data_IF_265466691339
#
_entry.id   IF_265466691339
#
_cell.length_a   1.000
_cell.length_b   1.000
_cell.length_c   1.000
_cell.angle_alpha   90.00
_cell.angle_beta   90.00
_cell.angle_gamma   90.00
#
_symmetry.space_group_name_H-M   'P 1'
#
loop_
_entity.id
_entity.type
_entity.pdbx_description
1 polymer ?
#
# COMPACT_ATOMS: atom_id res chain seq x y z
N UNK A 1 30.02 42.78 -8.05
CA UNK A 1 30.05 41.36 -8.47
C UNK A 1 30.47 40.43 -7.73
N UNK A 2 29.62 39.85 -7.20
CA UNK A 2 29.87 38.54 -6.40
C UNK A 2 29.46 37.81 -7.13
N UNK A 3 29.86 36.40 -7.03
CA UNK A 3 28.74 34.93 -7.80
C UNK A 3 28.34 34.48 -7.39
N UNK A 4 27.22 34.00 -7.73
CA UNK A 4 25.74 33.23 -6.93
C UNK A 4 26.56 31.48 -7.20
N UNK A 5 27.01 31.11 -5.62
CA UNK A 5 27.52 29.55 -5.34
C UNK A 5 25.62 28.93 -5.77
N UNK A 6 26.05 28.26 -6.92
CA UNK A 6 24.62 26.97 -6.64
C UNK A 6 24.79 25.86 -5.95
N UNK A 7 24.14 25.91 -4.73
CA UNK A 7 24.57 24.66 -4.19
C UNK A 7 23.37 23.39 -5.05
N UNK A 8 24.02 22.54 -5.54
CA UNK A 8 23.58 21.41 -6.33
C UNK A 8 23.19 20.56 -5.27
N UNK A 9 22.30 20.39 -4.16
CA UNK A 9 21.79 19.40 -3.28
C UNK A 9 22.03 18.05 -4.65
N UNK A 10 23.07 17.11 -4.11
CA UNK A 10 23.29 15.98 -4.49
C UNK A 10 22.46 15.30 -3.92
N UNK A 11 20.95 14.99 -3.77
CA UNK A 11 19.94 13.82 -3.39
C UNK A 11 21.06 12.40 -3.04
N UNK A 12 21.65 11.90 -2.56
CA UNK A 12 22.20 10.94 -2.29
C UNK A 12 21.32 9.84 -1.82
N UNK A 13 21.26 8.88 -3.51
CA UNK A 13 20.44 8.12 -3.00
C UNK A 13 20.53 6.79 -2.17
N UNK A 14 19.51 6.13 -1.35
CA UNK A 14 19.98 5.20 -0.42
C UNK A 14 21.33 4.84 -1.02
N UNK A 15 22.20 4.19 -0.45
CA UNK A 15 23.33 3.36 -1.46
C UNK A 15 22.95 1.93 -1.58
N UNK A 16 23.17 2.01 -2.70
CA UNK A 16 22.66 0.42 -3.93
C UNK A 16 23.47 -0.55 -3.06
N UNK A 17 22.20 -1.14 -1.99
CA UNK A 17 22.48 -2.33 -1.62
C UNK A 17 23.18 -3.56 -2.76
N UNK A 18 24.23 -3.61 -2.74
CA UNK A 18 24.65 -4.66 -4.10
C UNK A 18 23.80 -6.31 -4.03
N UNK A 19 22.92 -6.13 -5.51
CA UNK A 19 22.21 -7.36 -5.68
C UNK A 19 22.84 -8.62 -5.22
N UNK A 20 23.99 -8.82 -4.53
CA UNK A 20 24.67 -10.29 -4.39
C UNK A 20 24.53 -10.95 -2.91
N UNK A 21 23.80 -9.57 -2.19
CA UNK A 21 23.94 -9.84 -0.54
C UNK A 21 22.82 -10.15 0.29
N UNK A 22 21.42 -10.41 -0.77
CA UNK A 22 20.00 -10.74 -0.32
C UNK A 22 20.15 -11.76 0.47
N UNK A 23 19.97 -13.30 -0.58
CA UNK A 23 20.17 -14.57 -0.43
C UNK A 23 21.44 -15.18 -0.20
N UNK A 24 21.74 -15.82 0.85
CA UNK A 24 22.91 -16.17 1.27
C UNK A 24 22.80 -18.24 1.28
N UNK A 25 24.42 -19.01 0.77
CA UNK A 25 23.93 -20.27 1.15
C UNK A 25 23.90 -20.89 2.90
N UNK A 26 22.44 -21.28 3.08
CA UNK A 26 22.44 -21.89 3.82
C UNK A 26 23.42 -21.99 4.86
N UNK A 27 24.76 -22.79 4.23
CA UNK A 27 25.84 -23.34 5.71
C UNK A 27 26.68 -21.40 5.73
N UNK A 28 26.52 -20.93 5.25
CA UNK A 28 27.18 -19.69 6.01
C UNK A 28 26.00 -18.79 7.15
N UNK A 29 24.76 -19.14 6.71
CA UNK A 29 24.10 -18.67 7.59
C UNK A 29 24.27 -19.34 9.43
N UNK A 30 24.60 -20.14 9.31
CA UNK A 30 24.87 -21.25 10.24
C UNK A 30 25.85 -20.51 11.25
N UNK A 31 26.85 -19.84 10.68
CA UNK A 31 28.34 -19.44 11.18
C UNK A 31 27.89 -17.53 11.35
N UNK A 32 26.51 -17.26 11.47
CA UNK A 32 26.28 -16.00 12.07
C UNK A 32 25.74 -16.11 13.09
N UNK A 33 26.32 -15.46 14.50
CA UNK A 33 25.66 -15.32 15.24
C UNK A 33 24.29 -13.97 15.72
N UNK A 34 23.81 -14.07 16.99
CA UNK A 34 22.80 -13.13 17.27
C UNK A 34 21.86 -12.68 16.44
N UNK A 35 21.87 -10.95 16.71
CA UNK A 35 21.10 -9.72 16.01
C UNK A 35 21.59 -9.89 14.65
N UNK A 36 23.00 -10.12 14.54
CA UNK A 36 23.34 -10.10 12.94
C UNK A 36 22.60 -11.31 12.54
N UNK A 37 22.76 -12.46 12.31
CA UNK A 37 22.46 -13.72 11.94
C UNK A 37 20.67 -13.42 11.80
N UNK A 38 19.83 -12.70 12.97
CA UNK A 38 18.78 -12.34 12.32
C UNK A 38 17.94 -11.62 11.38
N UNK A 39 19.18 -10.74 11.69
CA UNK A 39 19.00 -9.38 10.70
C UNK A 39 18.85 -10.12 8.74
N UNK A 40 20.25 -10.90 8.98
CA UNK A 40 20.68 -11.26 7.58
C UNK A 40 18.86 -12.52 7.59
N UNK A 41 19.09 -13.39 8.29
CA UNK A 41 17.71 -14.02 7.90
C UNK A 41 16.15 -13.62 7.74
N UNK A 42 16.32 -12.16 8.40
CA UNK A 42 15.00 -11.65 8.04
C UNK A 42 14.82 -10.73 6.36
N UNK A 43 16.70 -10.39 6.42
CA UNK A 43 16.63 -9.76 4.46
C UNK A 43 16.14 -11.03 3.59
N UNK A 44 16.80 -11.97 4.11
CA UNK A 44 16.33 -13.85 3.11
C UNK A 44 15.22 -13.93 2.81
N UNK A 45 14.46 -13.93 4.02
CA UNK A 45 13.15 -14.45 4.26
C UNK A 45 12.29 -13.20 2.94
N UNK A 46 12.85 -12.14 3.57
CA UNK A 46 11.63 -11.01 3.05
C UNK A 46 12.55 -10.62 0.96
N UNK A 47 13.38 -11.30 0.55
CA UNK A 47 14.12 -11.77 -0.38
C UNK A 47 13.49 -12.99 -1.38
N UNK A 48 13.28 -13.81 -0.69
CA UNK A 48 11.94 -14.82 -1.33
C UNK A 48 10.98 -14.29 -1.38
N UNK A 49 10.31 -13.94 -0.26
CA UNK A 49 8.82 -13.62 -0.57
C UNK A 49 8.74 -12.53 -1.90
N UNK A 50 9.58 -11.74 -2.25
CA UNK A 50 9.87 -11.06 -3.31
C UNK A 50 9.58 -12.00 -4.61
N UNK A 51 10.71 -12.37 -4.52
CA UNK A 51 10.75 -13.62 -5.48
C UNK A 51 9.91 -14.62 -6.00
N UNK A 52 9.45 -15.10 -4.88
CA UNK A 52 7.80 -15.89 -5.29
C UNK A 52 6.69 -15.23 -5.38
N UNK A 53 6.84 -13.95 -5.22
CA UNK A 53 5.53 -12.75 -5.73
C UNK A 53 5.70 -12.38 -6.84
N UNK A 54 7.23 -12.58 -7.51
CA UNK A 54 7.41 -12.00 -9.21
C UNK A 54 7.87 -10.63 -8.81
N UNK A 55 8.25 -10.12 -7.67
CA UNK A 55 8.50 -8.72 -7.85
C UNK A 55 10.11 -8.68 -7.37
N UNK A 56 10.50 -9.44 -7.54
CA UNK A 56 12.13 -9.60 -7.37
C UNK A 56 13.02 -8.43 -7.92
N UNK A 57 13.68 -7.38 -7.26
CA UNK A 57 14.56 -6.53 -8.36
C UNK A 57 15.53 -7.42 -9.31
N UNK A 58 16.26 -7.16 -9.80
CA UNK A 58 16.86 -7.32 -10.77
C UNK A 58 18.24 -7.70 -10.59
N UNK A 59 18.37 -9.28 -10.39
CA UNK A 59 20.01 -9.75 -9.82
C UNK A 59 19.66 -9.98 -8.60
N UNK A 60 18.25 -9.89 -8.15
CA UNK A 60 18.19 -10.76 -6.70
C UNK A 60 17.04 -11.56 -6.51
N UNK A 61 16.85 -12.42 -7.76
CA UNK A 61 15.77 -13.69 -8.27
C UNK A 61 16.24 -14.75 -7.44
N UNK A 62 15.32 -15.67 -7.29
CA UNK A 62 16.84 -16.95 -6.28
C UNK A 62 17.14 -17.88 -7.83
N UNK A 63 18.31 -18.15 -7.45
CA UNK A 63 19.35 -18.71 -8.38
C UNK A 63 20.11 -19.83 -7.87
N UNK A 64 20.17 -20.35 -7.12
CA UNK A 64 20.64 -21.53 -6.16
C UNK A 64 20.35 -22.92 -6.93
N UNK A 65 21.22 -23.71 -7.24
CA UNK A 65 21.49 -25.04 -7.58
C UNK A 65 21.04 -26.01 -6.66
N UNK A 66 19.57 -25.41 -5.98
CA UNK A 66 18.97 -26.44 -4.80
C UNK A 66 17.50 -26.09 -5.22
N UNK A 67 16.34 -26.85 -4.92
CA UNK A 67 15.32 -26.84 -5.34
C UNK A 67 14.45 -25.47 -4.10
N UNK A 68 14.38 -24.22 -4.32
CA UNK A 68 13.59 -22.95 -3.89
C UNK A 68 12.72 -23.64 -2.17
N UNK A 69 12.47 -24.45 -2.47
CA UNK A 69 11.37 -24.96 -1.19
C UNK A 69 12.29 -25.93 -0.19
N UNK A 70 13.69 -26.21 -0.82
CA UNK A 70 14.61 -26.86 0.18
C UNK A 70 15.76 -26.03 0.45
N UNK A 71 15.37 -24.98 -0.37
CA UNK A 71 16.61 -24.08 0.45
C UNK A 71 15.54 -23.03 1.76
N UNK A 72 13.98 -23.57 1.29
CA UNK A 72 13.60 -22.18 2.52
C UNK A 72 13.74 -23.23 3.78
N UNK A 73 13.60 -24.89 3.62
CA UNK A 73 13.52 -25.60 4.32
C UNK A 73 15.03 -25.26 5.15
N UNK A 74 16.06 -25.45 4.36
CA UNK A 74 17.05 -25.10 5.13
C UNK A 74 17.57 -23.76 5.70
N UNK A 75 17.19 -22.87 5.49
CA UNK A 75 17.31 -21.68 5.92
C UNK A 75 16.03 -21.13 7.33
N UNK A 76 14.54 -21.55 7.23
CA UNK A 76 13.79 -21.56 8.27
C UNK A 76 14.69 -23.43 9.70
N UNK A 77 15.66 -24.13 9.31
CA UNK A 77 16.09 -24.62 9.88
C UNK A 77 17.33 -23.90 10.33
N UNK A 78 17.90 -22.83 10.50
CA UNK A 78 18.76 -22.19 10.87
C UNK A 78 17.89 -21.38 11.90
N UNK A 79 16.56 -20.80 11.87
CA UNK A 79 15.44 -19.97 12.90
C UNK A 79 15.26 -20.58 13.81
N UNK A 80 14.45 -22.26 13.45
CA UNK A 80 14.73 -22.91 14.42
C UNK A 80 15.48 -23.33 15.38
N UNK A 81 16.98 -23.01 15.63
CA UNK A 81 18.02 -23.20 16.16
C UNK A 81 17.89 -22.14 16.99
N UNK A 82 17.19 -20.60 16.92
CA UNK A 82 18.02 -19.40 17.48
C UNK A 82 17.00 -19.37 19.04
N UNK A 83 18.52 -19.74 19.86
CA UNK A 83 17.65 -19.43 21.36
C UNK A 83 16.47 -18.29 22.03
N UNK A 84 16.08 -17.26 21.28
CA UNK A 84 15.23 -16.41 21.23
C UNK A 84 14.02 -16.91 20.55
N UNK A 85 14.06 -17.95 20.22
CA UNK A 85 12.73 -18.42 19.56
C UNK A 85 11.91 -19.11 20.39
N UNK A 86 10.14 -18.38 20.61
CA UNK A 86 9.47 -19.44 21.69
C UNK A 86 9.78 -20.66 21.49
N UNK A 87 8.79 -21.06 22.06
CA UNK A 87 8.77 -22.91 21.73
C UNK A 87 7.48 -23.20 21.15
N UNK A 88 6.35 -22.42 21.06
CA UNK A 88 5.28 -21.91 20.16
C UNK A 88 5.14 -21.25 18.68
N UNK A 89 6.34 -20.71 18.72
CA UNK A 89 6.53 -20.00 17.09
C UNK A 89 7.62 -21.14 16.24
N UNK A 90 8.39 -21.43 17.16
CA UNK A 90 9.30 -23.34 16.65
C UNK A 90 7.99 -24.06 16.01
N UNK A 91 7.07 -24.16 17.39
CA UNK A 91 5.88 -25.50 16.98
C UNK A 91 5.62 -24.83 15.44
N UNK A 92 4.80 -23.56 15.33
CA UNK A 92 4.12 -23.15 14.18
C UNK A 92 4.98 -23.03 12.88
N UNK A 93 5.97 -23.09 13.37
CA UNK A 93 6.68 -22.75 11.76
C UNK A 93 7.17 -24.32 11.26
N UNK A 94 7.59 -25.35 12.35
CA UNK A 94 7.52 -26.63 12.14
C UNK A 94 6.34 -27.15 11.49
N UNK A 95 5.16 -27.03 11.47
CA UNK A 95 3.69 -27.16 11.63
C UNK A 95 4.05 -26.84 9.62
N UNK A 96 4.20 -25.39 9.62
CA UNK A 96 4.32 -24.76 8.17
C UNK A 96 5.29 -25.56 7.38
N UNK A 97 6.67 -25.59 7.56
CA UNK A 97 7.44 -26.67 7.21
C UNK A 97 6.72 -28.25 6.52
N UNK A 98 6.26 -28.90 7.40
CA UNK A 98 5.80 -29.97 7.38
C UNK A 98 4.49 -29.97 5.95
N UNK A 99 3.98 -29.15 5.78
CA UNK A 99 2.88 -28.97 4.63
C UNK A 99 3.18 -29.57 3.53
N UNK A 100 2.53 -30.04 2.38
CA UNK A 100 2.67 -30.56 1.06
C UNK A 100 1.43 -30.79 0.24
N UNK A 101 1.81 -29.87 -0.77
CA UNK A 101 3.19 -29.09 -1.15
C UNK A 101 3.45 -27.74 -0.24
N UNK A 102 4.40 -27.90 0.02
CA UNK A 102 5.32 -26.35 0.81
C UNK A 102 4.45 -24.99 0.32
N UNK A 103 3.69 -24.41 1.23
CA UNK A 103 3.43 -23.22 0.98
C UNK A 103 4.63 -21.85 1.11
N UNK A 104 4.71 -21.76 0.24
CA UNK A 104 6.74 -21.17 -0.12
C UNK A 104 6.33 -20.06 0.99
N UNK A 105 5.51 -19.14 0.13
CA UNK A 105 5.20 -17.89 0.60
C UNK A 105 5.02 -17.49 2.19
N UNK A 106 3.93 -18.24 2.50
CA UNK A 106 3.92 -18.49 4.06
C UNK A 106 4.90 -18.66 5.12
N UNK A 107 5.81 -19.87 4.81
CA UNK A 107 6.76 -19.97 5.72
C UNK A 107 7.77 -18.89 5.32
N UNK A 108 8.01 -18.15 4.27
CA UNK A 108 8.65 -16.90 4.23
C UNK A 108 8.44 -16.03 4.90
N UNK A 109 7.01 -15.84 5.08
CA UNK A 109 6.12 -14.29 5.40
C UNK A 109 6.31 -14.70 7.24
N UNK A 110 5.97 -15.64 7.88
CA UNK A 110 6.29 -16.46 9.22
C UNK A 110 7.17 -15.96 9.90
N UNK A 111 8.50 -16.34 8.91
CA UNK A 111 9.88 -16.73 9.60
C UNK A 111 10.44 -15.12 9.33
N UNK A 112 10.10 -14.46 8.76
CA UNK A 112 10.30 -13.19 8.70
C UNK A 112 9.73 -11.97 9.38
N UNK A 113 8.42 -12.46 9.74
CA UNK A 113 7.51 -11.72 10.67
C UNK A 113 8.36 -11.81 12.24
N UNK A 114 8.55 -13.24 12.49
CA UNK A 114 8.97 -13.65 13.67
C UNK A 114 10.64 -13.44 13.70
N UNK A 115 11.11 -13.12 13.22
CA UNK A 115 12.42 -12.48 12.96
C UNK A 115 12.58 -10.93 13.13
N UNK A 116 11.45 -10.45 12.63
CA UNK A 116 11.32 -8.48 12.73
C UNK A 116 10.93 -8.71 14.43
N UNK A 117 10.03 -9.46 14.71
CA UNK A 117 9.82 -9.10 16.19
C UNK A 117 10.80 -9.77 17.44
N UNK A 118 11.62 -10.71 17.03
CA UNK A 118 12.88 -11.02 18.47
C UNK A 118 13.93 -9.78 17.72
N UNK A 119 14.04 -9.40 16.67
CA UNK A 119 14.88 -7.41 16.64
C UNK A 119 14.14 -6.80 17.11
N UNK A 120 12.71 -6.44 18.12
CA UNK A 120 12.45 -5.70 18.53
C UNK A 120 11.81 -4.31 17.27
N UNK A 121 11.45 -4.69 16.22
CA UNK A 121 11.09 -4.35 14.78
C UNK A 121 9.60 -4.52 14.04
N UNK A 122 9.22 -3.98 14.07
CA UNK A 122 7.40 -4.73 13.68
C UNK A 122 7.44 -4.10 12.23
N UNK A 123 6.88 -5.20 11.16
CA UNK A 123 6.64 -4.77 10.15
C UNK A 123 6.22 -3.33 9.97
N UNK A 124 6.45 -2.22 9.58
CA UNK A 124 5.32 -1.35 8.65
C UNK A 124 5.06 -1.97 7.72
N UNK A 125 3.68 -1.04 7.31
CA UNK A 125 3.02 -1.58 6.24
C UNK A 125 4.20 -1.50 4.94
N UNK A 126 4.77 -0.59 4.53
CA UNK A 126 5.97 -0.32 3.67
C UNK A 126 7.01 -1.28 3.89
N UNK A 127 6.94 -2.26 4.64
CA UNK A 127 7.73 -3.68 5.02
C UNK A 127 6.77 -4.94 4.14
N UNK A 128 5.78 -5.02 3.91
CA UNK A 128 5.01 -5.36 2.75
C UNK A 128 5.38 -5.76 1.54
N UNK A 129 5.28 -6.92 1.56
CA UNK A 129 5.64 -7.53 0.15
C UNK A 129 4.73 -6.46 -0.75
N UNK A 130 4.67 -5.62 -1.62
CA UNK A 130 3.75 -5.35 -2.97
C UNK A 130 3.24 -6.39 -3.62
N UNK A 131 2.05 -6.98 -3.51
CA UNK A 131 1.45 -8.01 -4.49
C UNK A 131 1.70 -7.47 -5.63
N UNK A 132 1.89 -8.37 -6.49
CA UNK A 132 1.19 -7.94 -8.29
C UNK A 132 -0.12 -7.59 -8.38
N UNK A 133 0.00 -6.49 -9.46
CA UNK A 133 -1.57 -6.42 -9.70
C UNK A 133 -2.32 -7.57 -9.90
N UNK A 134 -3.40 -7.17 -9.94
CA UNK A 134 -4.35 -8.72 -9.90
C UNK A 134 -4.22 -9.49 -11.13
N UNK A 135 -3.79 -10.51 -11.07
CA UNK A 135 -4.03 -11.71 -12.54
C UNK A 135 -4.98 -11.70 -13.24
N UNK A 136 -5.93 -11.48 -12.75
CA UNK A 136 -7.17 -11.02 -13.86
C UNK A 136 -7.24 -9.91 -14.54
N UNK A 137 -6.69 -8.84 -14.07
CA UNK A 137 -6.43 -7.76 -14.81
C UNK A 137 -5.42 -8.12 -15.83
N UNK A 138 -4.10 -8.40 -15.30
CA UNK A 138 -2.88 -8.64 -16.18
C UNK A 138 -3.35 -9.47 -17.33
N UNK A 139 -4.45 -9.65 -17.71
CA UNK A 139 -4.87 -10.21 -18.85
C UNK A 139 -3.79 -10.58 -20.37
N UNK A 140 -3.30 -11.47 -20.76
CA UNK A 140 -2.30 -11.50 -21.69
C UNK A 140 -2.75 -10.84 -23.19
N UNK A 141 -2.74 -9.69 -23.13
CA UNK A 141 -2.31 -9.01 -24.43
C UNK A 141 -1.37 -9.37 -25.35
N UNK A 142 -1.50 -9.16 -26.23
CA UNK A 142 -0.01 -9.37 -27.35
C UNK A 142 0.98 -8.65 -26.67
N UNK A 143 2.40 -9.36 -26.92
CA UNK A 143 3.26 -8.73 -25.92
C UNK A 143 3.58 -7.59 -25.90
N UNK A 144 3.80 -6.57 -24.77
CA UNK A 144 4.49 -5.56 -24.40
C UNK A 144 3.09 -4.67 -24.12
N UNK A 145 1.73 -4.97 -24.59
CA UNK A 145 0.90 -3.53 -23.86
C UNK A 145 0.49 -3.47 -22.82
N UNK A 146 0.79 -2.97 -22.00
CA UNK A 146 0.28 -2.57 -20.45
C UNK A 146 -1.18 -1.85 -21.13
N UNK A 147 -2.10 -2.98 -20.48
CA UNK A 147 -3.72 -2.89 -20.25
C UNK A 147 -4.33 -1.85 -19.13
N UNK A 148 -4.78 -0.93 -20.41
CA UNK A 148 -5.12 0.35 -19.71
C UNK A 148 -6.42 0.42 -18.89
N UNK A 149 -5.93 0.92 -17.53
CA UNK A 149 -6.55 0.95 -16.33
C UNK A 149 -8.39 1.25 -16.64
N UNK A 150 -9.38 0.27 -16.57
CA UNK A 150 -10.32 0.36 -16.41
C UNK A 150 -11.06 1.00 -15.26
N UNK A 151 -11.81 2.00 -15.82
CA UNK A 151 -12.69 3.53 -14.40
C UNK A 151 -13.70 3.90 -14.88
N UNK A 152 -14.50 4.28 -14.04
CA UNK A 152 -15.89 4.22 -14.31
C UNK A 152 -15.75 6.03 -14.74
N UNK A 153 -15.80 6.94 -16.14
CA UNK A 153 -15.58 8.18 -16.20
C UNK A 153 -16.52 9.24 -15.64
N UNK A 154 -15.85 10.16 -15.09
CA UNK A 154 -16.79 11.16 -14.27
C UNK A 154 -16.14 11.24 -12.98
N UNK A 155 -16.04 9.67 -12.42
CA UNK A 155 -15.87 9.17 -10.82
C UNK A 155 -14.56 10.15 -10.55
N UNK A 156 -14.44 10.75 -9.77
CA UNK A 156 -13.46 11.57 -9.20
C UNK A 156 -13.71 11.94 -7.38
N UNK A 157 -12.34 12.10 -6.77
CA UNK A 157 -12.63 12.24 -5.88
C UNK A 157 -11.68 13.84 -5.36
N UNK A 158 -11.85 14.24 -4.68
CA UNK A 158 -11.06 15.89 -3.65
C UNK A 158 -10.62 15.17 -2.79
N UNK A 159 -9.50 15.38 -2.53
CA UNK A 159 -8.76 15.29 -0.89
C UNK A 159 -8.52 16.48 -0.35
N UNK A 160 -9.30 16.90 0.66
CA UNK A 160 -8.89 17.99 1.24
C UNK A 160 -8.00 18.14 2.31
N UNK A 161 -7.19 18.90 2.20
CA UNK A 161 -5.74 19.02 3.33
C UNK A 161 -5.59 17.83 4.13
N UNK A 162 -5.82 16.46 3.52
CA UNK A 162 -5.02 15.21 3.87
C UNK A 162 -3.58 15.65 4.23
N UNK A 163 -3.04 14.91 5.78
CA UNK A 163 -2.40 15.13 6.55
C UNK A 163 -1.03 14.09 6.56
N UNK A 164 -2.22 12.80 6.55
CA UNK A 164 -1.14 12.04 6.57
C UNK A 164 -0.50 11.21 5.54
N UNK A 165 0.48 10.84 5.49
CA UNK A 165 0.83 10.19 4.01
C UNK A 165 0.01 8.18 3.76
N UNK A 166 -0.14 8.17 4.67
CA UNK A 166 -0.85 7.11 5.05
C UNK A 166 -1.87 6.87 4.69
N UNK A 167 -2.69 7.93 4.78
CA UNK A 167 -4.26 8.05 4.35
C UNK A 167 -4.40 8.77 2.97
N UNK A 168 -3.27 9.34 2.32
CA UNK A 168 -3.12 9.72 0.86
C UNK A 168 -3.25 8.62 0.37
N UNK A 169 -2.08 7.46 0.38
CA UNK A 169 -1.78 6.59 -0.04
C UNK A 169 -2.84 5.31 -0.20
N UNK A 170 -3.84 5.54 0.57
CA UNK A 170 -4.43 4.41 1.03
C UNK A 170 -6.27 4.77 0.06
N UNK A 171 -6.03 6.57 0.03
CA UNK A 171 -7.38 6.94 -0.90
C UNK A 171 -6.56 6.92 -2.40
N UNK A 172 -5.76 6.93 -2.72
CA UNK A 172 -5.38 6.69 -3.85
C UNK A 172 -5.33 5.00 -4.29
N UNK A 173 -4.74 4.18 -3.80
CA UNK A 173 -5.20 2.93 -3.33
C UNK A 173 -6.71 2.32 -3.86
N UNK A 174 -7.49 3.10 -2.93
CA UNK A 174 -9.09 2.86 -3.02
C UNK A 174 -9.58 2.98 -3.89
N UNK A 175 -9.10 4.50 -4.43
CA UNK A 175 -9.53 4.98 -5.62
C UNK A 175 -9.30 4.41 -7.24
N UNK A 176 -7.97 3.87 -6.93
CA UNK A 176 -7.67 2.82 -7.94
C UNK A 176 -8.34 1.26 -7.86
N UNK A 177 -8.55 1.11 -7.15
CA UNK A 177 -9.21 -0.66 -7.28
C UNK A 177 -10.79 -0.50 -7.25
N UNK A 178 -11.18 0.98 -6.92
CA UNK A 178 -12.44 0.43 -7.18
C UNK A 178 -13.20 1.15 -8.25
N UNK A 179 -11.92 1.89 -9.38
CA UNK A 179 -12.34 2.36 -10.60
C UNK A 179 -12.82 3.44 -10.44
N UNK A 180 -12.05 4.67 -9.59
CA UNK A 180 -12.32 5.90 -9.56
C UNK A 180 -11.49 6.70 -11.12
N UNK A 181 -12.07 7.34 -11.61
CA UNK A 181 -11.21 8.27 -12.74
C UNK A 181 -9.69 8.78 -12.37
N UNK A 182 -10.10 9.64 -11.36
CA UNK A 182 -8.78 10.50 -11.24
C UNK A 182 -8.92 10.92 -9.33
N UNK A 183 -8.02 11.20 -8.70
CA UNK A 183 -7.93 12.15 -7.40
C UNK A 183 -7.34 13.59 -7.55
N UNK A 184 -8.36 14.51 -7.38
CA UNK A 184 -7.68 15.70 -7.00
C UNK A 184 -7.12 15.94 -5.67
N UNK A 185 -6.27 16.61 -5.29
CA UNK A 185 -5.74 17.16 -4.27
C UNK A 185 -5.99 18.71 -3.97
N UNK A 186 -6.08 19.17 -2.79
CA UNK A 186 -6.20 20.60 -2.30
C UNK A 186 -4.65 20.82 -2.32
N UNK A 187 -4.27 22.36 -2.46
CA UNK A 187 -2.99 22.69 -2.64
C UNK A 187 -2.26 22.87 -0.67
N UNK A 188 -2.94 22.60 0.31
CA UNK A 188 -2.83 22.33 1.28
C UNK A 188 -2.31 20.53 1.87
N UNK A 189 -2.64 20.06 0.96
CA UNK A 189 -2.69 18.03 1.15
C UNK A 189 -0.94 17.75 1.32
N UNK A 190 -1.05 16.84 1.85
CA UNK A 190 0.42 16.09 1.58
C UNK A 190 0.68 15.49 0.35
N UNK A 191 1.82 16.14 -0.18
CA UNK A 191 2.79 15.48 -1.30
C UNK A 191 2.99 14.24 -1.46
N UNK A 192 2.00 13.17 -2.17
CA UNK A 192 1.95 12.12 -2.69
C UNK A 192 2.81 11.46 -2.78
N UNK A 193 3.79 11.88 -4.17
CA UNK A 193 5.25 11.33 -4.00
C UNK A 193 6.27 11.23 -3.32
N UNK A 194 5.76 12.06 -2.18
CA UNK A 194 6.63 11.17 -1.03
C UNK A 194 6.83 9.76 -0.58
N UNK A 195 7.81 9.16 0.56
CA UNK A 195 8.33 7.41 -0.09
C UNK A 195 7.21 7.00 0.85
N UNK A 196 6.45 7.67 2.04
CA UNK A 196 5.41 6.97 2.85
C UNK A 196 4.17 7.20 2.30
N UNK A 197 3.89 7.69 1.14
CA UNK A 197 2.71 8.01 0.55
C UNK A 197 2.83 6.60 -0.68
N UNK A 198 3.77 6.99 -1.33
CA UNK A 198 4.03 5.86 -2.89
C UNK A 198 4.01 4.42 -1.75
N UNK A 199 4.53 3.95 -0.75
CA UNK A 199 4.51 2.60 0.19
C UNK A 199 2.87 2.31 0.42
N UNK A 200 2.43 2.98 1.00
CA UNK A 200 1.42 2.96 1.37
C UNK A 200 -0.09 2.75 -0.32
N UNK A 201 0.35 3.45 -0.94
CA UNK A 201 -0.32 3.87 -2.03
C UNK A 201 -0.15 2.67 -2.85
N UNK A 202 0.95 1.35 -2.92
CA UNK A 202 1.23 0.00 -3.78
C UNK A 202 1.42 0.63 -5.27
N UNK A 203 2.02 1.45 -5.46
CA UNK A 203 1.73 1.39 -7.49
C UNK A 203 1.07 2.33 -7.66
N UNK A 204 -0.12 2.85 -7.09
CA UNK A 204 -1.28 3.26 -7.28
C UNK A 204 -1.31 4.69 -8.03
N UNK A 205 -0.63 5.21 -7.32
CA UNK A 205 -0.78 7.08 -7.01
C UNK A 205 0.72 7.05 -8.89
N UNK A 206 1.30 5.89 -9.34
CA UNK A 206 2.08 6.07 -10.27
C UNK A 206 1.13 5.83 -11.45
N UNK A 207 -0.21 4.90 -11.11
CA UNK A 207 -0.24 4.30 -12.38
C UNK A 207 -1.89 5.27 -12.71
N UNK A 208 -2.37 6.19 -11.44
CA UNK A 208 -3.98 6.69 -11.39
C UNK A 208 -3.27 8.30 -11.97
N UNK A 209 -4.12 8.92 -12.52
CA UNK A 209 -4.36 10.38 -12.92
C UNK A 209 -4.92 11.00 -11.54
N UNK A 210 -3.59 12.17 -11.02
CA UNK A 210 -3.97 12.76 -10.25
C UNK A 210 -3.59 14.31 -10.70
N UNK A 211 -4.07 15.49 -9.78
CA UNK A 211 -3.84 16.86 -10.10
C UNK A 211 -3.77 17.75 -8.70
N UNK A 212 -3.09 18.73 -8.69
CA UNK A 212 -3.16 19.96 -7.41
C UNK A 212 -4.16 20.98 -7.76
N UNK A 213 -5.02 21.01 -7.34
CA UNK A 213 -6.29 22.35 -7.45
C UNK A 213 -6.80 22.72 -6.27
N UNK A 214 -7.18 23.81 -6.19
CA UNK A 214 -8.00 24.71 -5.41
C UNK A 214 -9.63 23.99 -5.62
N UNK A 215 -10.33 24.35 -4.74
CA UNK A 215 -12.04 24.13 -4.89
C UNK A 215 -12.75 25.21 -6.01
N UNK A 216 -12.06 25.94 -6.47
CA UNK A 216 -12.93 26.97 -7.37
C UNK A 216 -12.20 26.57 -8.85
N UNK A 217 -11.45 26.08 -8.47
CA UNK A 217 -11.28 25.10 -10.29
C UNK A 217 -11.43 23.31 -10.44
N UNK A 218 -12.46 23.25 -9.52
CA UNK A 218 -13.19 21.87 -9.52
C UNK A 218 -14.12 21.93 -10.97
N UNK A 219 -14.40 21.18 -11.72
CA UNK A 219 -15.49 21.41 -13.00
C UNK A 219 -16.61 21.49 -12.52
N UNK A 220 -17.31 22.65 -13.18
CA UNK A 220 -18.14 23.00 -12.92
C UNK A 220 -19.63 22.61 -13.16
N UNK A 221 -19.46 21.34 -13.88
CA UNK A 221 -20.84 20.88 -14.62
C UNK A 221 -20.70 19.32 -14.00
N UNK A 222 -19.69 18.87 -13.25
CA UNK A 222 -20.05 17.74 -12.27
C UNK A 222 -20.75 17.83 -10.97
N UNK A 223 -21.54 17.02 -11.18
CA UNK A 223 -22.35 17.06 -9.36
C UNK A 223 -21.14 17.03 -8.23
N UNK A 224 -20.91 17.97 -7.34
CA UNK A 224 -19.85 17.58 -6.16
C UNK A 224 -20.96 17.43 -4.43
N UNK A 225 -20.23 16.59 -4.12
CA UNK A 225 -20.95 16.25 -2.99
C UNK A 225 -19.51 15.75 -2.15
N UNK A 226 -20.27 16.00 -0.67
CA UNK A 226 -19.13 15.45 0.77
C UNK A 226 -19.36 14.03 1.43
N UNK A 227 -18.32 13.78 1.69
CA UNK A 227 -18.56 12.87 2.97
C UNK A 227 -18.21 13.45 4.16
N UNK A 228 -19.75 13.84 5.10
CA UNK A 228 -18.88 14.08 6.63
C UNK A 228 -20.50 13.67 7.24
N UNK A 229 -20.29 14.02 8.37
CA UNK A 229 -20.95 13.60 9.21
C UNK A 229 -22.57 14.34 9.47
N UNK A 230 -23.66 14.02 9.78
CA UNK A 230 -24.89 14.54 9.74
C UNK A 230 -25.32 14.96 8.23
N UNK A 231 -24.74 14.68 7.69
CA UNK A 231 -25.73 13.95 6.13
C UNK A 231 -26.63 13.40 5.77
N UNK A 232 -27.27 13.17 4.92
CA UNK A 232 -27.84 11.57 4.13
C UNK A 232 -27.42 10.25 4.53
N UNK A 233 -28.03 9.49 5.33
CA UNK A 233 -27.55 8.22 5.41
C UNK A 233 -26.88 7.26 4.34
N UNK A 234 -25.97 7.11 3.83
CA UNK A 234 -25.11 6.32 2.86
C UNK A 234 -26.45 5.17 2.83
N UNK A 235 -27.20 4.53 2.95
CA UNK A 235 -27.87 3.78 2.78
C UNK A 235 -29.17 4.49 1.51
N UNK A 236 -29.44 5.83 2.01
CA UNK A 236 -30.05 6.37 1.54
C UNK A 236 -30.12 7.66 0.40
N UNK A 237 -28.95 7.92 0.48
CA UNK A 237 -27.96 8.37 -0.65
C UNK A 237 -28.09 8.40 -1.96
N UNK A 238 -28.62 9.19 -3.01
CA UNK A 238 -28.91 8.92 -4.36
C UNK A 238 -27.62 9.02 -4.72
N UNK A 239 -26.42 7.93 -5.41
CA UNK A 239 -25.02 8.71 -5.71
C UNK A 239 -25.23 9.28 -6.90
N UNK A 240 -24.59 10.20 -7.91
CA UNK A 240 -24.73 10.49 -9.11
C UNK A 240 -24.08 9.18 -10.01
N UNK A 241 -24.62 9.04 -11.20
CA UNK A 241 -23.47 8.68 -12.18
C UNK A 241 -21.79 9.16 -12.33
N UNK A 242 -21.97 10.42 -12.54
CA UNK A 242 -20.60 11.05 -12.43
C UNK A 242 -20.93 12.25 -11.34
N UNK A 243 -19.52 12.69 -10.87
CA UNK A 243 -19.25 13.40 -10.10
C UNK A 243 -17.97 13.44 -9.22
N UNK A 244 -17.99 14.36 -8.60
CA UNK A 244 -16.64 14.50 -7.39
C UNK A 244 -17.16 14.41 -5.49
N UNK A 245 -16.55 13.31 -5.37
CA UNK A 245 -16.38 13.45 -3.68
C UNK A 245 -16.11 14.28 -3.13
N UNK A 246 -16.14 15.25 -2.04
CA UNK A 246 -14.76 15.85 -1.51
C UNK A 246 -14.85 14.51 0.10
N UNK A 247 -13.67 14.70 0.47
CA UNK A 247 -13.50 13.78 1.50
C UNK A 247 -12.09 15.21 2.30
N UNK A 248 -12.74 15.26 3.60
CA UNK A 248 -11.75 16.15 4.00
C UNK A 248 -10.50 15.61 5.19
N UNK A 249 -9.91 16.74 5.96
CA UNK A 249 -8.97 16.46 6.46
C UNK A 249 -8.86 15.28 7.83
N UNK A 250 -8.55 14.91 8.27
CA UNK A 250 -8.31 13.69 9.43
C UNK A 250 -8.88 14.75 10.83
N UNK A 251 -8.51 15.68 11.51
CA UNK A 251 -8.69 16.47 12.19
C UNK A 251 -10.06 17.41 12.16
N UNK A 252 -10.20 18.17 10.86
CA UNK A 252 -11.57 19.20 10.83
C UNK A 252 -12.69 18.60 10.46
N UNK A 253 -12.40 17.52 9.14
CA UNK A 253 -13.49 17.08 8.24
C UNK A 253 -13.71 18.01 7.29
N UNK A 254 -14.72 17.93 6.51
CA UNK A 254 -14.80 18.96 5.22
C UNK A 254 -14.76 20.31 5.94
N UNK A 255 -13.66 21.68 4.87
CA UNK A 255 -14.16 22.78 5.33
C UNK A 255 -15.47 23.22 5.16
N UNK A 256 -15.93 24.32 5.54
CA UNK A 256 -17.16 24.77 5.48
C UNK A 256 -17.33 25.33 3.23
N UNK A 257 -15.82 26.12 2.90
CA UNK A 257 -15.82 26.66 1.80
C UNK A 257 -16.33 25.29 1.26
N UNK A 258 -15.73 23.92 1.18
CA UNK A 258 -15.82 22.85 0.57
C UNK A 258 -17.24 22.05 0.86
N UNK A 259 -17.58 22.43 2.03
CA UNK A 259 -19.22 22.46 1.83
C UNK A 259 -20.19 22.79 1.31
N UNK A 260 -19.78 24.11 1.02
CA UNK A 260 -20.51 24.74 0.40
C UNK A 260 -20.56 24.90 -1.28
N UNK A 261 -19.32 23.89 -1.75
CA UNK A 261 -19.11 23.36 -3.00
C UNK A 261 -19.79 22.37 -3.35
N UNK A 262 -20.36 21.69 -2.50
CA UNK A 262 -21.03 20.30 -2.62
C UNK A 262 -22.60 20.65 -2.25
N UNK A 263 -22.64 21.08 -3.79
CA UNK A 263 -24.64 21.74 -3.95
C UNK A 263 -25.33 20.07 -4.11
N UNK A 264 -24.47 18.67 -4.27
CA UNK A 264 -25.24 18.16 -5.07
C UNK A 264 -26.03 16.99 -3.33
N UNK A 265 -24.74 17.36 -2.42
CA UNK A 265 -25.53 16.66 -0.91
C UNK A 265 -24.00 16.84 -0.46
N UNK A 266 -24.16 16.07 0.58
CA UNK A 266 -23.51 15.26 2.03
C UNK A 266 -23.90 14.24 2.47
N UNK A 267 -23.42 12.83 2.17
CA UNK A 267 -23.45 11.94 2.43
C UNK A 267 -23.10 11.47 4.11
N UNK A 268 -23.59 10.86 4.55
CA UNK A 268 -22.83 10.16 6.39
C UNK A 268 -23.15 8.88 6.32
N UNK A 269 -21.61 8.13 7.27
CA UNK A 269 -21.90 6.72 7.28
C UNK A 269 -22.38 6.94 8.75
N UNK A 270 -23.47 6.27 8.67
CA UNK A 270 -24.13 5.93 10.09
C UNK A 270 -23.16 5.08 11.18
N UNK A 271 -22.65 6.01 12.47
CA UNK A 271 -22.12 5.31 13.25
C UNK A 271 -22.40 5.02 14.82
N UNK A 272 -22.97 3.91 15.18
CA UNK A 272 -23.70 3.61 16.61
C UNK A 272 -22.35 3.29 17.42
N UNK A 273 -21.41 3.45 17.82
CA UNK A 273 -19.89 3.52 18.50
C UNK A 273 -20.10 4.68 19.38
N UNK A 274 -19.36 5.06 20.52
CA UNK A 274 -18.94 6.32 21.49
C UNK A 274 -17.69 6.99 20.60
N UNK A 275 -17.34 6.32 19.25
CA UNK A 275 -16.03 7.34 18.71
C UNK A 275 -17.50 8.43 17.24
N UNK A 276 -16.53 9.62 17.23
CA UNK A 276 -17.54 10.63 16.43
C UNK A 276 -17.12 10.67 15.22
N UNK A 277 -15.97 9.51 14.43
CA UNK A 277 -15.61 9.48 13.07
C UNK A 277 -14.30 7.92 13.19
N UNK A 278 -14.81 7.68 11.71
CA UNK A 278 -13.85 7.20 11.02
C UNK A 278 -12.39 7.09 11.09
N UNK A 279 -11.46 6.46 10.46
CA UNK A 279 -10.33 6.83 9.87
C UNK A 279 -10.61 7.49 8.33
N UNK A 280 -10.23 8.54 7.90
CA UNK A 280 -10.51 9.07 6.40
C UNK A 280 -10.51 8.07 5.31
N UNK A 281 -9.57 6.94 5.28
CA UNK A 281 -9.14 5.66 4.12
C UNK A 281 -10.35 5.09 4.41
N UNK A 282 -10.78 4.30 5.83
CA UNK A 282 -11.79 3.29 5.53
C UNK A 282 -13.02 4.36 5.21
N UNK A 283 -13.24 5.18 6.17
CA UNK A 283 -14.44 5.97 5.51
C UNK A 283 -14.67 6.00 3.83
N UNK A 284 -13.81 6.36 3.10
CA UNK A 284 -13.40 6.80 1.81
C UNK A 284 -13.95 5.32 1.32
N UNK A 285 -13.51 4.48 1.87
CA UNK A 285 -13.43 3.19 0.81
C UNK A 285 -15.07 2.35 1.28
N UNK A 286 -15.58 2.93 2.06
CA UNK A 286 -16.90 2.28 2.58
C UNK A 286 -17.52 3.34 1.51
N UNK A 287 -17.41 4.56 1.07
CA UNK A 287 -18.60 5.67 0.59
C UNK A 287 -17.96 4.97 -1.16
N UNK A 288 -16.68 4.24 -1.51
CA UNK A 288 -16.33 3.98 -2.64
C UNK A 288 -16.86 2.77 -3.65
N UNK A 289 -17.33 1.94 -2.54
CA UNK A 289 -17.96 0.72 -2.40
C UNK A 289 -19.34 0.94 -2.78
N UNK A 290 -20.15 2.05 -1.90
CA UNK A 290 -21.39 1.78 -1.73
C UNK A 290 -21.74 2.72 -3.58
N UNK A 291 -21.06 3.84 -3.71
CA UNK A 291 -20.79 4.52 -4.98
C UNK A 291 -20.67 3.40 -6.30
N UNK A 292 -19.79 2.55 -6.45
CA UNK A 292 -19.74 2.03 -7.43
C UNK A 292 -20.33 0.59 -7.57
N UNK A 293 -21.37 0.27 -6.23
CA UNK A 293 -22.27 -0.84 -6.38
C UNK A 293 -23.83 -0.27 -7.11
N UNK A 294 -23.53 1.43 -6.82
CA UNK A 294 -24.95 1.49 -7.45
C UNK A 294 -24.76 2.36 -8.96
N UNK A 295 -23.61 2.14 -8.98
CA UNK A 295 -22.99 2.37 -10.93
C UNK A 295 -22.99 1.18 -11.79
N UNK A 296 -23.18 -0.10 -10.88
CA UNK A 296 -22.95 -1.32 -11.39
C UNK A 296 -24.79 -1.74 -11.99
N UNK A 297 -25.29 -1.32 -11.33
CA UNK A 297 -26.95 -1.45 -11.28
C UNK A 297 -27.60 -1.08 -12.68
#
# INVERSE_FOLDING_TARGET
>A
MLPQFFLTLCYLSPPAYRAGLLMIEPGKLFQLEGGQKRRKLALTFGALERDISGIAEKGTEYNFNLPRAEYIRQVAAVLLRDPKLSEEAGAHLRKLLAAEPLDELRVCNYARNTLLELLGTFPAEWDLVIAPHNPAAAGTGPEGTVRARDFFPGVCVYAEDIRSPFNIGSIFRTAEAMGAEKVLISPHCIDPTQPRAIRSGMGCIETMGWERCGLEQLPADLPVFALETGGTDINDFVFPKEGICIIGSEELGVSPEALARATYGTVTIPMKGLKASLNVGVAFGILMQKWVESLSR
#
